data_IF_530849111462
#
_entry.id   IF_530849111462
#
_cell.length_a   1.000
_cell.length_b   1.000
_cell.length_c   1.000
_cell.angle_alpha   90.00
_cell.angle_beta   90.00
_cell.angle_gamma   90.00
#
_symmetry.space_group_name_H-M   'P 1'
#
loop_
_entity.id
_entity.type
_entity.pdbx_description
1 polymer ?
#
# COMPACT_ATOMS: atom_id res chain seq x y z
N UNK A 1 5.20 -48.35 30.85
CA UNK A 1 3.72 -48.32 29.54
C UNK A 1 2.84 -46.73 29.60
N UNK A 2 2.73 -45.97 29.19
CA UNK A 2 2.22 -45.11 27.79
C UNK A 2 0.73 -45.24 28.41
N UNK A 3 0.12 -44.19 29.10
CA UNK A 3 -0.90 -43.57 29.30
C UNK A 3 -1.84 -42.07 29.63
N UNK A 4 -0.29 -41.74 29.62
CA UNK A 4 -0.87 -40.05 29.99
C UNK A 4 -0.17 -38.75 29.41
N UNK A 5 0.51 -39.02 28.66
CA UNK A 5 1.49 -38.20 28.02
C UNK A 5 1.18 -37.92 26.49
N UNK A 6 -0.47 -39.01 25.76
CA UNK A 6 -0.69 -38.77 24.58
C UNK A 6 -1.92 -37.86 25.04
N UNK A 7 -2.65 -37.18 25.98
CA UNK A 7 -3.57 -36.15 25.80
C UNK A 7 -2.86 -35.04 25.53
N UNK A 8 -1.58 -34.54 25.91
CA UNK A 8 -1.62 -33.11 25.90
C UNK A 8 -1.07 -32.36 24.13
N UNK A 9 -0.49 -33.60 23.60
CA UNK A 9 -0.05 -33.08 22.18
C UNK A 9 -1.42 -33.59 21.28
N UNK A 10 -2.72 -33.23 21.41
CA UNK A 10 -3.53 -32.78 19.66
C UNK A 10 -4.50 -32.15 20.04
N UNK A 11 -4.21 -30.57 20.59
CA UNK A 11 -4.61 -29.55 20.81
C UNK A 11 -4.21 -29.06 19.67
N UNK A 12 -3.39 -29.24 18.90
CA UNK A 12 -3.81 -28.44 17.69
C UNK A 12 -4.52 -27.58 17.34
N UNK A 13 -5.21 -26.46 17.86
CA UNK A 13 -6.14 -25.10 17.54
C UNK A 13 -6.14 -25.37 16.23
N UNK A 14 -6.89 -25.93 15.52
CA UNK A 14 -7.35 -25.69 14.13
C UNK A 14 -7.61 -24.31 14.28
N UNK A 15 -7.19 -23.38 13.70
CA UNK A 15 -7.66 -21.91 13.62
C UNK A 15 -8.42 -22.01 12.47
N UNK A 16 -9.67 -22.60 12.60
CA UNK A 16 -11.05 -22.17 11.50
C UNK A 16 -10.72 -20.51 11.34
N UNK A 17 -10.89 -20.55 9.77
CA UNK A 17 -10.50 -19.14 9.63
C UNK A 17 -12.21 -18.67 10.29
N UNK A 18 -12.53 -17.62 10.92
CA UNK A 18 -13.51 -16.76 11.26
C UNK A 18 -14.29 -16.66 10.24
N UNK A 19 -15.80 -17.08 10.29
CA UNK A 19 -16.67 -16.72 8.96
C UNK A 19 -16.83 -15.18 9.24
N UNK A 20 -16.06 -14.76 8.19
CA UNK A 20 -16.54 -13.01 8.03
C UNK A 20 -17.66 -12.71 7.02
N UNK A 21 -18.38 -11.53 7.27
CA UNK A 21 -19.93 -11.45 6.81
C UNK A 21 -19.30 -10.48 5.40
N UNK A 22 -19.89 -10.64 3.96
CA UNK A 22 -19.86 -10.14 3.25
C UNK A 22 -20.89 -8.64 3.02
N UNK A 23 -20.36 -7.82 2.63
CA UNK A 23 -21.13 -6.94 2.58
C UNK A 23 -20.91 -6.24 0.79
N UNK A 24 -21.76 -5.80 -0.24
CA UNK A 24 -21.59 -5.46 -1.10
C UNK A 24 -21.34 -3.96 -1.28
N UNK A 25 -20.68 -3.14 -1.39
CA UNK A 25 -20.50 -1.61 -1.40
C UNK A 25 -20.25 -1.11 -2.68
N UNK A 26 -21.08 -0.05 -2.75
CA UNK A 26 -21.22 0.60 -4.11
C UNK A 26 -19.93 1.75 -4.08
N UNK A 27 -18.88 2.26 -4.68
CA UNK A 27 -18.18 3.12 -4.68
C UNK A 27 -17.65 3.77 -5.63
N UNK A 28 -16.85 5.17 -6.06
CA UNK A 28 -16.11 5.08 -7.50
C UNK A 28 -15.22 4.33 -6.80
N UNK A 29 -14.61 3.35 -8.39
CA UNK A 29 -12.80 2.91 -8.38
C UNK A 29 -12.21 4.05 -7.57
N UNK A 30 -11.61 5.34 -7.35
CA UNK A 30 -10.63 5.88 -7.20
C UNK A 30 -10.95 5.35 -5.64
N UNK A 31 -11.75 5.87 -4.72
CA UNK A 31 -11.92 5.60 -3.59
C UNK A 31 -11.38 4.18 -2.71
N UNK A 32 -11.93 3.11 -3.83
CA UNK A 32 -11.89 2.15 -3.27
C UNK A 32 -9.79 1.80 -3.75
N UNK A 33 -9.28 1.99 -4.85
CA UNK A 33 -7.64 2.20 -5.47
C UNK A 33 -6.94 2.52 -4.09
N UNK A 34 -7.60 4.11 -3.23
CA UNK A 34 -6.67 4.87 -2.09
C UNK A 34 -6.68 3.36 -1.08
N UNK A 35 -7.92 2.97 -0.85
CA UNK A 35 -7.96 1.85 0.29
C UNK A 35 -6.82 0.54 0.09
N UNK A 36 -6.91 0.19 -1.65
CA UNK A 36 -5.49 -0.96 -2.04
C UNK A 36 -4.58 -0.07 -1.79
N UNK A 37 -4.25 1.47 -2.26
CA UNK A 37 -2.83 1.89 -1.74
C UNK A 37 -2.56 1.89 -0.39
N UNK A 38 -3.21 2.03 0.64
CA UNK A 38 -2.92 1.99 1.78
C UNK A 38 -2.80 0.77 2.55
N UNK A 39 -3.70 -0.24 2.08
CA UNK A 39 -3.27 -1.66 2.40
C UNK A 39 -1.82 -1.91 1.97
N UNK A 40 -1.48 -1.58 0.33
CA UNK A 40 0.05 -2.23 0.15
C UNK A 40 1.08 -1.47 0.99
N UNK A 41 0.85 0.05 1.45
CA UNK A 41 1.83 0.62 1.99
C UNK A 41 1.70 -0.31 3.88
N UNK A 42 0.59 -0.49 4.41
CA UNK A 42 0.33 -1.10 5.34
C UNK A 42 0.92 -2.76 5.48
N UNK A 43 1.68 -3.11 4.55
CA UNK A 43 1.36 -4.68 3.85
C UNK A 43 0.18 -5.66 4.28
N UNK A 44 -0.70 -5.06 4.27
CA UNK A 44 -1.91 -5.49 4.53
C UNK A 44 -3.07 -5.59 3.95
N UNK A 45 -3.98 -6.77 4.12
CA UNK A 45 -5.23 -7.01 2.91
C UNK A 45 -6.19 -5.68 2.70
N UNK A 46 -6.76 -5.32 1.91
CA UNK A 46 -7.19 -4.30 1.46
C UNK A 46 -8.37 -4.38 2.54
N UNK A 47 -9.10 -5.83 2.07
CA UNK A 47 -9.91 -6.16 3.53
C UNK A 47 -9.80 -5.91 4.98
N UNK A 48 -8.32 -6.03 5.54
CA UNK A 48 -8.04 -5.76 6.67
C UNK A 48 -8.39 -3.97 7.08
N UNK A 49 -7.48 -3.55 5.59
CA UNK A 49 -7.64 -1.83 5.77
C UNK A 49 -9.35 -1.34 6.27
N UNK A 50 -10.25 -1.77 5.23
CA UNK A 50 -11.29 -1.69 5.30
C UNK A 50 -12.29 -2.05 6.33
N UNK A 51 -11.73 -3.48 7.32
CA UNK A 51 -12.25 -3.30 8.56
C UNK A 51 -11.82 -2.74 9.67
N UNK A 52 -10.49 -2.14 9.51
CA UNK A 52 -9.93 -1.03 10.51
C UNK A 52 -10.95 0.12 10.23
N UNK A 53 -10.92 1.06 8.99
CA UNK A 53 -11.31 2.09 8.67
C UNK A 53 -13.19 2.14 9.13
N UNK A 54 -13.26 0.64 8.84
CA UNK A 54 -15.10 0.79 9.27
C UNK A 54 -15.41 0.55 10.91
N UNK A 55 -14.29 -0.29 11.52
CA UNK A 55 -14.22 -0.08 13.00
C UNK A 55 -14.43 1.25 13.78
N UNK A 56 -13.61 2.01 12.95
CA UNK A 56 -12.73 3.83 13.51
C UNK A 56 -13.81 4.54 13.44
N UNK A 57 -14.66 3.80 12.09
CA UNK A 57 -15.56 5.28 12.00
C UNK A 57 -16.72 5.08 12.42
N UNK A 58 -17.11 3.62 13.04
CA UNK A 58 -18.10 3.39 13.73
C UNK A 58 -18.02 4.30 14.75
N UNK A 59 -17.13 3.56 15.62
CA UNK A 59 -16.96 4.17 16.87
C UNK A 59 -17.48 6.28 17.06
N UNK A 60 -16.73 6.72 15.90
CA UNK A 60 -16.77 8.20 15.78
C UNK A 60 -17.71 8.40 15.57
N UNK A 61 -18.77 7.76 14.87
CA UNK A 61 -20.13 7.96 14.32
C UNK A 61 -20.76 8.11 15.58
N UNK A 62 -20.78 6.85 16.29
CA UNK A 62 -21.42 7.29 18.04
C UNK A 62 -21.19 7.83 19.01
N UNK A 63 -19.80 8.53 18.76
CA UNK A 63 -19.11 9.93 19.72
C UNK A 63 -19.84 11.00 18.78
N UNK A 64 -19.80 11.39 17.53
CA UNK A 64 -20.33 12.20 17.01
C UNK A 64 -21.95 12.58 17.11
N UNK A 65 -23.08 11.33 16.61
CA UNK A 65 -24.66 11.90 17.45
C UNK A 65 -24.94 12.35 18.61
N UNK A 66 -23.72 11.99 19.32
CA UNK A 66 -24.13 12.76 21.21
C UNK A 66 -24.47 14.48 20.78
N UNK A 67 -23.57 14.80 19.68
CA UNK A 67 -23.61 16.20 19.62
C UNK A 67 -24.14 16.41 18.26
N UNK A 68 -24.53 15.86 17.69
CA UNK A 68 -25.06 16.58 16.55
C UNK A 68 -26.17 15.30 15.85
N UNK A 69 -27.41 16.07 14.72
CA UNK A 69 -28.20 15.14 14.57
C UNK A 69 -27.47 13.55 13.66
N UNK A 70 -27.89 12.52 13.27
CA UNK A 70 -27.29 11.47 12.82
C UNK A 70 -27.66 11.56 11.25
N UNK A 71 -28.58 12.43 10.71
CA UNK A 71 -28.94 13.13 9.25
C UNK A 71 -27.63 13.72 9.30
N UNK A 72 -27.10 14.95 9.86
CA UNK A 72 -25.65 15.87 9.65
C UNK A 72 -24.42 14.68 9.69
N UNK A 73 -24.22 13.89 10.39
CA UNK A 73 -23.20 13.56 10.44
C UNK A 73 -23.11 12.40 9.10
N UNK A 74 -24.04 12.07 8.32
CA UNK A 74 -24.49 10.58 7.44
C UNK A 74 -24.43 11.78 6.28
N UNK A 75 -24.82 13.18 5.65
CA UNK A 75 -24.45 14.44 5.24
C UNK A 75 -23.25 14.27 4.72
N UNK A 76 -22.54 14.87 5.96
CA UNK A 76 -21.02 14.59 6.07
C UNK A 76 -20.44 13.93 5.47
N UNK A 77 -20.32 12.52 6.01
CA UNK A 77 -19.72 11.19 5.44
C UNK A 77 -20.21 11.00 3.61
N UNK A 78 -21.30 11.13 3.55
CA UNK A 78 -21.84 10.97 2.12
C UNK A 78 -21.17 12.17 1.18
N UNK A 79 -20.87 13.59 1.63
CA UNK A 79 -19.89 14.41 1.26
C UNK A 79 -18.52 13.74 0.87
N UNK A 80 -18.09 13.49 2.02
CA UNK A 80 -16.40 12.81 2.14
C UNK A 80 -16.93 11.82 0.98
N UNK A 81 -17.43 10.48 0.40
CA UNK A 81 -17.37 9.51 -0.58
C UNK A 81 -17.85 10.28 -1.90
N UNK A 82 -18.38 10.98 -1.72
CA UNK A 82 -18.87 11.91 -3.46
C UNK A 82 -17.21 12.70 -3.38
N UNK A 83 -16.18 12.96 -2.58
CA UNK A 83 -15.35 13.67 -3.04
C UNK A 83 -14.07 12.72 -3.82
N UNK A 84 -14.70 11.62 -3.88
CA UNK A 84 -13.75 10.67 -5.00
C UNK A 84 -14.22 10.26 -5.96
N UNK A 85 -13.60 11.57 -6.67
CA UNK A 85 -14.37 11.61 -8.50
C UNK A 85 -13.99 9.74 -9.23
N UNK A 86 -14.50 9.15 -10.33
CA UNK A 86 -14.40 8.63 -10.87
C UNK A 86 -15.45 7.42 -11.58
N UNK A 87 -15.37 6.83 -11.94
CA UNK A 87 -16.34 5.58 -12.47
C UNK A 87 -17.21 4.69 -11.48
N UNK A 88 -18.53 4.52 -11.24
CA UNK A 88 -19.18 3.81 -10.11
C UNK A 88 -18.29 2.17 -10.35
N UNK A 89 -17.91 2.11 -9.27
CA UNK A 89 -17.34 0.29 -8.49
C UNK A 89 -17.94 -0.12 -7.95
N UNK A 90 -17.87 -1.45 -7.93
CA UNK A 90 -18.51 -2.59 -6.79
C UNK A 90 -17.61 -3.46 -6.64
N UNK A 91 -17.48 -3.39 -5.42
CA UNK A 91 -16.59 -4.55 -4.82
C UNK A 91 -16.92 -5.02 -3.23
N UNK A 92 -16.33 -5.97 -2.32
CA UNK A 92 -17.05 -6.81 -1.40
C UNK A 92 -15.87 -6.47 -0.05
N UNK A 93 -17.17 -6.09 0.53
CA UNK A 93 -16.43 -5.69 1.81
C UNK A 93 -16.44 -6.90 2.70
N UNK A 94 -15.20 -7.56 3.22
CA UNK A 94 -15.35 -8.95 4.93
C UNK A 94 -15.21 -8.13 6.08
N UNK A 95 -16.11 -7.91 6.64
CA UNK A 95 -16.23 -7.55 8.16
C UNK A 95 -16.22 -8.96 9.10
N UNK A 96 -15.64 -8.84 10.50
CA UNK A 96 -15.62 -9.85 11.30
C UNK A 96 -17.36 -9.82 11.33
N UNK A 97 -18.29 -11.12 12.38
CA UNK A 97 -19.18 -11.25 12.28
C UNK A 97 -20.07 -9.95 13.06
N UNK A 98 -19.42 -9.46 14.82
CA UNK A 98 -19.82 -8.34 15.37
C UNK A 98 -19.65 -7.41 14.76
N UNK A 99 -19.04 -6.94 14.22
CA UNK A 99 -18.99 -5.85 13.17
C UNK A 99 -19.85 -5.57 12.01
N UNK A 100 -20.34 -6.74 11.17
CA UNK A 100 -21.00 -7.15 10.43
C UNK A 100 -22.86 -7.10 10.85
N UNK A 101 -22.51 -7.02 12.09
CA UNK A 101 -23.50 -7.17 12.94
C UNK A 101 -24.39 -5.93 13.34
N UNK A 102 -23.38 -4.89 13.98
CA UNK A 102 -23.39 -3.85 14.16
C UNK A 102 -23.43 -2.72 13.07
N UNK A 103 -23.64 -2.95 11.65
CA UNK A 103 -23.37 -2.16 10.82
C UNK A 103 -25.12 -2.40 9.75
N UNK A 104 -25.22 -3.90 10.66
CA UNK A 104 -26.75 -4.32 10.15
C UNK A 104 -28.04 -3.09 10.97
N UNK A 105 -27.43 -3.25 12.43
CA UNK A 105 -28.47 -2.70 13.11
C UNK A 105 -28.43 -1.27 13.00
N UNK A 106 -26.99 -0.50 12.85
CA UNK A 106 -26.79 1.08 12.42
C UNK A 106 -28.03 1.09 10.93
N UNK A 107 -27.58 0.33 10.06
CA UNK A 107 -28.90 0.33 8.58
C UNK A 107 -29.80 0.27 9.29
N UNK A 108 -30.67 -0.46 9.59
CA UNK A 108 -32.00 -0.38 9.98
C UNK A 108 -32.53 0.73 10.99
N UNK A 109 -31.73 1.24 11.84
CA UNK A 109 -31.64 2.34 12.97
C UNK A 109 -31.70 3.54 12.02
N UNK A 110 -31.09 4.13 11.27
CA UNK A 110 -31.05 4.87 10.35
C UNK A 110 -31.87 4.84 8.84
N UNK A 111 -32.70 4.05 8.65
CA UNK A 111 -32.64 3.85 7.52
C UNK A 111 -31.63 4.05 6.17
N UNK A 112 -30.92 2.94 6.49
CA UNK A 112 -29.99 3.52 5.12
C UNK A 112 -29.87 1.50 4.99
N UNK A 113 -29.51 1.88 3.68
CA UNK A 113 -28.82 0.39 3.08
C UNK A 113 -27.44 0.02 4.03
N UNK A 114 -26.84 -1.25 4.27
CA UNK A 114 -25.31 -1.84 4.61
C UNK A 114 -24.60 -1.30 3.95
N UNK A 115 -24.98 -1.35 2.48
CA UNK A 115 -23.84 -0.84 1.30
C UNK A 115 -23.10 0.69 1.80
N UNK A 116 -24.37 1.56 2.22
CA UNK A 116 -24.38 2.88 1.61
C UNK A 116 -23.10 3.20 3.40
N UNK A 117 -24.02 2.53 4.63
CA UNK A 117 -23.21 2.76 5.90
C UNK A 117 -21.96 2.36 5.73
N UNK A 118 -20.72 1.00 5.41
CA UNK A 118 -20.06 0.87 4.72
C UNK A 118 -19.43 2.08 4.01
N UNK A 119 -20.25 2.44 2.82
CA UNK A 119 -19.40 3.53 2.31
C UNK A 119 -18.78 4.67 2.64
N UNK A 120 -20.10 4.79 3.39
CA UNK A 120 -19.46 6.06 4.65
C UNK A 120 -18.77 6.15 5.34
N UNK A 121 -18.48 4.77 5.91
CA UNK A 121 -17.75 4.73 7.22
C UNK A 121 -16.61 4.77 6.59
N UNK A 122 -16.41 3.61 5.28
CA UNK A 122 -14.98 3.85 4.56
C UNK A 122 -14.28 4.93 4.53
N UNK A 123 -15.19 6.23 3.70
CA UNK A 123 -14.84 7.58 3.15
C UNK A 123 -14.68 8.37 4.30
N UNK A 124 -15.29 8.34 5.60
CA UNK A 124 -15.05 9.05 7.17
C UNK A 124 -13.54 8.75 7.20
N UNK A 125 -13.28 7.08 7.68
CA UNK A 125 -11.99 6.34 7.64
C UNK A 125 -10.48 6.75 7.01
N UNK A 126 -11.07 7.17 6.00
CA UNK A 126 -10.14 7.56 5.05
C UNK A 126 -9.66 8.87 5.02
N UNK A 127 -10.70 10.17 5.66
CA UNK A 127 -10.54 11.29 5.55
C UNK A 127 -9.93 11.89 7.23
N UNK A 128 -9.97 10.40 7.83
CA UNK A 128 -9.09 10.49 9.00
C UNK A 128 -7.36 9.57 9.10
N UNK A 129 -7.24 8.84 7.93
CA UNK A 129 -5.98 8.22 7.83
C UNK A 129 -4.84 9.50 6.91
N UNK A 130 -3.94 9.31 7.79
CA UNK A 130 -3.02 10.31 7.32
C UNK A 130 -2.62 10.11 6.28
N UNK A 131 -2.53 8.23 5.90
CA UNK A 131 -1.64 8.05 4.83
C UNK A 131 -2.67 8.42 3.25
N UNK A 132 -3.87 8.66 3.85
CA UNK A 132 -5.08 8.99 2.52
C UNK A 132 -4.26 10.26 1.86
N UNK A 133 -3.88 11.21 2.36
CA UNK A 133 -3.33 12.53 1.76
C UNK A 133 -1.76 12.37 1.02
N UNK A 134 -1.13 11.36 1.84
CA UNK A 134 0.18 10.68 0.58
C UNK A 134 -0.30 10.10 -0.62
N UNK A 135 -0.97 9.35 -0.91
CA UNK A 135 -1.82 8.43 -1.36
C UNK A 135 -2.38 9.60 -2.73
N UNK A 136 -3.34 10.39 -2.14
CA UNK A 136 -4.10 11.22 -3.17
C UNK A 136 -3.12 12.48 -3.41
N UNK A 137 -2.03 12.30 -3.32
CA UNK A 137 -1.11 13.27 -3.54
C UNK A 137 -0.11 12.49 -4.80
N UNK A 138 -0.41 10.86 -5.09
CA UNK A 138 -0.08 10.88 -6.74
C UNK A 138 -1.01 10.59 -7.58
N UNK A 139 -0.71 11.74 -8.35
CA UNK A 139 -1.61 11.22 -9.57
C UNK A 139 -1.58 10.01 -10.51
N UNK A 140 -1.23 8.86 -10.12
CA UNK A 140 -0.71 8.06 -11.08
C UNK A 140 -1.74 6.85 -11.54
N UNK A 141 -2.37 6.92 -12.50
CA UNK A 141 -3.03 6.01 -12.88
C UNK A 141 -2.63 4.21 -12.59
N UNK A 142 -3.55 3.60 -12.68
CA UNK A 142 -3.10 2.14 -12.35
C UNK A 142 -2.59 1.44 -13.96
N UNK A 143 -3.10 2.06 -14.62
CA UNK A 143 -2.32 1.63 -16.16
C UNK A 143 -0.73 2.17 -16.41
N UNK A 144 -0.58 3.65 -15.63
CA UNK A 144 0.49 4.03 -16.00
C UNK A 144 1.82 3.46 -14.92
N UNK A 145 1.37 2.89 -13.36
CA UNK A 145 2.18 2.38 -13.37
C UNK A 145 2.28 0.85 -13.73
N UNK A 146 1.47 -0.14 -14.02
CA UNK A 146 2.00 -1.33 -15.02
C UNK A 146 2.59 -0.71 -15.81
N UNK A 147 1.96 0.20 -17.13
CA UNK A 147 3.60 0.57 -18.12
C UNK A 147 4.99 1.07 -17.31
N UNK A 148 4.94 1.49 -16.27
CA UNK A 148 6.29 1.50 -16.20
C UNK A 148 6.60 0.42 -14.79
N UNK A 149 6.05 -0.46 -14.72
CA UNK A 149 6.37 -1.73 -14.04
C UNK A 149 7.03 -2.42 -15.52
N UNK A 150 6.11 -2.64 -16.46
CA UNK A 150 7.04 -3.04 -17.85
C UNK A 150 7.81 -2.69 -18.75
N UNK A 151 8.00 -1.33 -18.31
CA UNK A 151 9.34 -0.37 -19.12
C UNK A 151 10.75 -0.64 -17.87
N UNK A 152 10.46 -1.06 -16.78
CA UNK A 152 11.70 -1.20 -15.81
C UNK A 152 11.93 -2.85 -16.54
N UNK A 153 11.06 -3.63 -16.33
CA UNK A 153 11.32 -4.90 -16.40
C UNK A 153 12.99 -5.40 -17.37
N UNK A 154 12.83 -5.36 -18.58
CA UNK A 154 13.97 -5.56 -19.56
C UNK A 154 15.17 -5.30 -18.96
N UNK A 155 15.52 -4.29 -18.04
CA UNK A 155 16.39 -3.54 -17.29
C UNK A 155 17.44 -4.26 -15.92
N UNK A 156 16.47 -5.42 -15.90
CA UNK A 156 17.06 -5.96 -14.54
C UNK A 156 18.34 -6.47 -14.39
N UNK A 157 19.34 -6.71 -13.46
CA UNK A 157 20.73 -8.01 -13.34
C UNK A 157 21.47 -7.06 -14.34
N UNK A 158 22.27 -7.86 -15.23
CA UNK A 158 23.33 -7.48 -16.18
C UNK A 158 23.01 -6.03 -17.04
N UNK A 159 21.74 -6.30 -17.43
CA UNK A 159 21.12 -5.19 -18.28
C UNK A 159 21.10 -3.95 -17.67
N UNK A 160 20.86 -3.81 -16.17
CA UNK A 160 20.83 -2.12 -15.45
C UNK A 160 21.98 -1.60 -15.74
N UNK A 161 22.85 -1.92 -16.40
CA UNK A 161 24.69 -1.32 -16.57
C UNK A 161 24.31 -0.57 -17.62
N UNK A 162 23.65 -0.87 -18.77
CA UNK A 162 23.35 -0.14 -20.08
C UNK A 162 22.22 1.33 -19.45
N UNK A 163 21.24 0.73 -18.55
CA UNK A 163 20.46 1.98 -17.93
C UNK A 163 21.15 2.82 -17.50
N UNK A 164 21.95 2.20 -16.64
CA UNK A 164 23.22 3.26 -15.69
C UNK A 164 23.74 4.45 -16.09
N UNK A 165 24.65 3.69 -17.36
CA UNK A 165 25.40 4.83 -18.39
C UNK A 165 24.38 5.44 -19.04
N UNK A 166 23.20 5.37 -19.40
CA UNK A 166 22.14 6.23 -20.37
C UNK A 166 21.66 7.32 -19.21
N UNK A 167 21.82 7.04 -17.95
CA UNK A 167 21.05 8.42 -17.06
C UNK A 167 22.61 8.87 -16.06
N UNK A 168 23.61 8.81 -16.75
CA UNK A 168 24.44 9.04 -15.95
C UNK A 168 25.34 8.59 -14.61
N UNK A 169 25.05 7.52 -14.37
CA UNK A 169 25.45 7.10 -13.40
C UNK A 169 26.58 6.39 -13.62
N UNK A 170 27.21 6.38 -15.12
CA UNK A 170 28.04 4.94 -15.24
C UNK A 170 28.52 3.90 -14.77
N UNK A 171 29.18 2.91 -14.84
CA UNK A 171 29.42 1.48 -14.48
C UNK A 171 28.81 1.19 -13.29
N UNK A 172 28.04 1.97 -12.26
CA UNK A 172 27.32 1.78 -11.47
C UNK A 172 25.78 0.65 -11.46
N UNK A 173 26.40 -0.47 -11.81
CA UNK A 173 24.89 -1.68 -12.39
C UNK A 173 24.80 -1.86 -11.11
N UNK A 174 25.55 -2.10 -9.95
CA UNK A 174 24.54 -2.15 -8.56
C UNK A 174 23.75 -1.31 -8.16
N UNK A 175 24.39 -0.29 -7.96
CA UNK A 175 23.30 1.19 -7.82
C UNK A 175 22.06 1.05 -8.36
N UNK A 176 21.87 1.23 -9.59
CA UNK A 176 20.74 1.15 -10.52
C UNK A 176 19.78 -0.10 -10.42
N UNK A 177 19.90 -1.37 -9.91
CA UNK A 177 19.40 -2.50 -9.52
C UNK A 177 18.97 -2.14 -8.45
N UNK A 178 19.14 -1.28 -7.11
CA UNK A 178 18.94 -0.92 -6.07
C UNK A 178 17.66 -0.09 -5.92
N UNK A 179 17.58 0.93 -7.31
CA UNK A 179 17.09 1.87 -7.80
C UNK A 179 16.11 1.12 -8.09
N UNK A 180 16.13 0.11 -9.00
CA UNK A 180 14.87 -0.07 -10.00
C UNK A 180 14.36 -1.43 -9.24
N UNK A 181 14.85 -1.57 -8.03
CA UNK A 181 14.42 -2.51 -6.94
C UNK A 181 13.52 -1.59 -5.49
N UNK A 182 13.58 -0.29 -5.78
CA UNK A 182 13.19 0.50 -5.01
C UNK A 182 13.81 0.10 -3.57
N UNK A 183 15.15 -0.05 -3.38
CA UNK A 183 16.09 -0.71 -2.31
C UNK A 183 16.54 0.82 -2.12
N UNK A 184 16.83 1.98 -2.94
CA UNK A 184 17.66 3.01 -2.58
C UNK A 184 16.43 4.31 -3.35
N UNK A 185 16.22 4.98 -2.72
CA UNK A 185 15.68 6.36 -2.77
C UNK A 185 16.18 7.35 -3.87
N UNK A 186 15.21 7.18 -4.95
CA UNK A 186 15.79 8.08 -6.54
C UNK A 186 15.90 9.35 -6.04
N UNK A 187 16.68 9.77 -6.32
CA UNK A 187 17.00 11.73 -6.44
C UNK A 187 16.16 11.84 -7.33
N UNK A 188 15.42 13.38 -7.24
CA UNK A 188 14.38 14.14 -8.45
C UNK A 188 15.07 13.91 -9.74
N UNK A 189 16.25 14.47 -10.20
CA UNK A 189 17.14 14.27 -11.17
C UNK A 189 17.07 13.19 -11.82
N UNK A 190 17.20 12.03 -11.49
CA UNK A 190 17.55 10.35 -11.42
C UNK A 190 16.37 10.41 -11.68
N UNK A 191 15.21 10.65 -11.21
CA UNK A 191 14.19 10.43 -11.77
C UNK A 191 13.41 10.36 -13.34
N UNK A 192 13.48 11.97 -12.95
CA UNK A 192 13.17 12.67 -14.37
C UNK A 192 14.16 11.88 -15.45
N UNK A 193 15.12 11.71 -15.31
CA UNK A 193 16.12 10.99 -16.48
C UNK A 193 15.73 9.86 -16.43
N UNK A 194 15.35 9.09 -15.51
CA UNK A 194 14.53 7.63 -16.06
C UNK A 194 13.43 7.59 -16.37
N UNK A 195 12.50 8.77 -16.38
CA UNK A 195 11.72 9.02 -16.89
C UNK A 195 11.42 9.08 -18.13
N UNK A 196 12.22 10.06 -18.58
CA UNK A 196 12.58 10.37 -20.10
C UNK A 196 13.04 9.00 -20.67
N UNK A 197 14.12 8.35 -20.14
CA UNK A 197 14.74 7.24 -20.86
C UNK A 197 13.61 6.17 -20.84
N UNK A 198 12.68 6.20 -20.37
CA UNK A 198 11.81 5.15 -19.67
C UNK A 198 10.32 5.28 -20.73
N UNK A 199 10.19 6.52 -21.02
CA UNK A 199 8.83 7.34 -21.60
C UNK A 199 7.77 6.80 -20.94
N UNK A 200 8.05 6.38 -19.57
CA UNK A 200 7.12 6.89 -18.25
C UNK A 200 6.82 8.11 -17.25
N UNK A 201 6.32 8.81 -16.79
CA UNK A 201 6.05 9.41 -15.98
C UNK A 201 7.05 9.35 -14.49
N UNK A 202 7.24 10.26 -14.53
CA UNK A 202 7.93 10.53 -13.01
C UNK A 202 7.40 9.56 -11.85
N UNK A 203 6.18 10.07 -11.11
CA UNK A 203 5.20 10.13 -11.13
C UNK A 203 5.06 8.46 -10.38
N UNK A 204 4.51 7.61 -12.06
CA UNK A 204 4.11 6.46 -11.85
C UNK A 204 5.53 5.32 -12.06
N UNK A 205 6.85 5.96 -12.64
CA UNK A 205 7.75 5.13 -12.24
C UNK A 205 7.94 5.14 -10.43
N UNK A 206 7.93 6.36 -9.57
CA UNK A 206 8.15 6.48 -8.35
C UNK A 206 7.31 5.07 -8.25
N UNK A 207 6.15 5.09 -8.00
CA UNK A 207 5.33 4.31 -7.87
C UNK A 207 5.34 2.90 -7.78
N UNK A 208 5.68 2.43 -8.78
CA UNK A 208 6.71 0.90 -9.59
C UNK A 208 8.04 0.98 -8.95
N UNK A 209 9.08 2.06 -8.25
CA UNK A 209 9.81 1.59 -7.62
C UNK A 209 9.44 1.00 -6.11
N UNK A 210 8.06 1.50 -5.56
CA UNK A 210 8.00 1.52 -4.30
C UNK A 210 7.21 -0.07 -3.88
N UNK A 211 6.22 -0.17 -5.60
CA UNK A 211 5.87 -1.81 -5.61
C UNK A 211 6.55 -2.50 -5.63
N UNK A 212 7.62 -2.88 -6.33
CA UNK A 212 8.88 -3.73 -6.23
C UNK A 212 9.75 -3.76 -5.00
N UNK A 213 10.02 -3.00 -4.49
CA UNK A 213 10.51 -2.76 -2.72
C UNK A 213 9.65 -3.94 -2.43
N UNK A 214 8.23 -3.24 -1.86
CA UNK A 214 7.42 -4.34 -1.23
C UNK A 214 6.82 -5.52 -1.38
N UNK A 215 7.55 -5.88 -3.18
CA UNK A 215 7.06 -7.30 -3.39
C UNK A 215 8.46 -7.97 -3.47
N UNK A 216 9.87 -7.31 -3.07
CA UNK A 216 10.87 -7.65 -2.54
C UNK A 216 11.00 -8.33 -1.24
N UNK A 217 10.30 -7.60 -0.52
CA UNK A 217 10.39 -7.54 1.13
C UNK A 217 9.56 -8.92 1.46
N UNK A 218 8.49 -9.81 0.73
CA UNK A 218 7.86 -10.73 0.70
C UNK A 218 8.91 -12.07 0.83
N UNK A 219 8.83 -12.50 1.88
CA UNK A 219 9.99 -13.76 2.28
C UNK A 219 10.00 -14.73 1.13
N UNK A 220 10.68 -15.48 0.67
CA UNK A 220 11.19 -16.52 -0.25
C UNK A 220 11.33 -17.70 0.95
N UNK A 221 10.56 -18.44 1.38
CA UNK A 221 10.54 -19.37 1.93
C UNK A 221 11.38 -20.31 2.24
N UNK A 222 12.29 -20.29 3.32
CA UNK A 222 13.33 -21.16 3.61
C UNK A 222 15.11 -20.85 3.22
N UNK A 223 15.80 -20.01 3.96
CA UNK A 223 17.33 -20.44 4.29
C UNK A 223 17.41 -21.52 5.39
N UNK A 224 18.45 -22.12 5.25
CA UNK A 224 18.58 -23.79 6.24
C UNK A 224 19.81 -22.54 7.65
N UNK A 225 20.30 -21.75 7.06
CA UNK A 225 20.82 -21.27 8.61
C UNK A 225 21.23 -19.72 8.09
N UNK A 226 20.68 -18.65 8.75
CA UNK A 226 21.15 -17.28 8.49
C UNK A 226 20.08 -16.27 9.06
N UNK A 227 19.26 -15.50 9.41
CA UNK A 227 18.54 -15.09 9.57
C UNK A 227 18.44 -14.07 8.42
N UNK A 228 17.73 -14.21 7.37
CA UNK A 228 17.45 -12.92 6.47
C UNK A 228 17.17 -11.68 7.01
N UNK A 229 18.16 -10.23 6.53
CA UNK A 229 17.58 -8.97 7.61
C UNK A 229 16.53 -8.61 6.63
N UNK A 230 15.65 -8.61 6.37
CA UNK A 230 15.01 -8.11 5.20
C UNK A 230 15.22 -6.48 6.18
N UNK A 231 15.53 -5.56 4.53
CA UNK A 231 15.72 -4.30 4.85
C UNK A 231 14.19 -3.66 5.05
N UNK A 232 13.42 -2.94 5.74
CA UNK A 232 12.01 -2.79 6.22
C UNK A 232 11.63 -1.34 5.88
N UNK A 233 13.06 -0.86 5.32
CA UNK A 233 13.01 0.53 4.82
C UNK A 233 14.12 0.71 3.45
N UNK A 234 13.67 1.41 2.40
CA UNK A 234 14.66 2.15 1.95
C UNK A 234 15.26 3.15 2.17
N UNK A 235 16.99 3.01 1.36
CA UNK A 235 17.96 3.22 2.09
C UNK A 235 17.70 4.87 1.35
N UNK A 236 18.18 5.93 1.18
CA UNK A 236 18.57 7.21 1.08
C UNK A 236 19.45 6.98 -0.02
N UNK A 237 19.41 8.03 -0.54
CA UNK A 237 20.53 7.60 -1.95
C UNK A 237 21.92 8.08 -1.28
N UNK A 238 22.49 8.61 -0.65
CA UNK A 238 23.50 8.89 0.45
C UNK A 238 23.79 7.89 0.73
N UNK A 239 23.18 6.81 1.68
CA UNK A 239 23.40 5.15 2.12
C UNK A 239 23.60 4.14 1.03
N UNK A 240 23.19 4.37 -0.34
CA UNK A 240 23.48 3.92 -1.14
C UNK A 240 24.26 4.00 -1.40
N UNK A 241 24.93 5.15 -1.97
CA UNK A 241 25.97 5.55 -2.91
C UNK A 241 27.08 5.35 -1.97
N UNK A 242 27.21 5.47 -0.91
CA UNK A 242 28.62 4.92 0.48
C UNK A 242 28.67 3.85 0.55
N UNK A 243 27.49 2.90 0.36
CA UNK A 243 27.37 1.37 0.66
C UNK A 243 28.57 0.90 -0.75
N UNK A 244 28.58 1.59 -1.33
CA UNK A 244 29.75 1.30 -2.73
C UNK A 244 30.77 0.93 -2.95
N UNK A 245 31.37 1.95 -1.51
CA UNK A 245 33.36 1.69 -1.12
C UNK A 245 33.88 2.77 -2.43
N UNK A 246 33.16 3.96 -3.24
CA UNK A 246 33.98 3.85 -4.42
C UNK A 246 34.55 5.00 -4.02
N UNK A 247 35.80 5.34 -4.96
CA UNK A 247 36.88 6.17 -5.28
C UNK A 247 36.10 7.66 -4.93
N UNK A 248 36.61 8.58 -3.98
CA UNK A 248 36.09 9.96 -3.27
C UNK A 248 35.80 10.84 -4.79
N UNK A 249 36.17 10.70 -5.31
CA UNK A 249 35.21 11.91 -6.73
C UNK A 249 34.50 11.00 -7.36
N UNK A 250 34.23 9.83 -7.58
CA UNK A 250 32.99 8.81 -8.28
C UNK A 250 32.09 9.07 -7.16
N UNK A 251 32.46 8.25 -6.04
CA UNK A 251 31.37 8.99 -4.73
C UNK A 251 30.77 10.59 -4.75
N UNK A 252 31.73 11.57 -4.73
CA UNK A 252 30.89 12.36 -4.97
C UNK A 252 30.14 13.30 -6.07
N UNK A 253 30.79 13.00 -7.36
CA UNK A 253 30.30 12.43 -8.48
C UNK A 253 28.53 12.30 -8.63
N UNK A 254 28.45 10.98 -8.07
CA UNK A 254 27.09 10.22 -7.34
C UNK A 254 26.54 11.12 -6.57
N UNK A 255 27.28 11.95 -5.20
CA UNK A 255 26.09 12.20 -4.27
C UNK A 255 25.82 13.54 -5.08
N UNK A 256 26.17 14.11 -6.28
CA UNK A 256 25.44 15.66 -6.55
C UNK A 256 24.38 15.44 -7.53
N UNK A 257 23.51 14.31 -7.44
CA UNK A 257 22.36 13.84 -7.91
C UNK A 257 21.35 13.98 -6.38
N UNK A 258 21.97 14.20 -4.90
CA UNK A 258 20.45 14.44 -4.43
C UNK A 258 20.34 15.64 -4.56
N UNK A 259 20.30 16.66 -4.76
CA UNK A 259 19.59 17.77 -5.14
C UNK A 259 18.30 17.90 -5.94
#
# INVERSE_FOLDING_TARGET
MRSNDQAAMQASKTYTKAKQVTVGVSSSRAMYEVVASIAAKRGLSASNVTRELVQQSLESFYAQIDNQSPQQVFENYERKLQSYEGEPYQWMARLDPDLGMDIKLAAQEFKRSASQIVGFFVAEGLSLCAETQEVLECDCSSEEVVKALAAIEPFNGVKAKRLAKNVGLGEQRGLMNQVLAGAVLVPRRLLEALSTRLGVTAPSLSQAFQLRFNDSLTPAFKAPDGSPSVCVKSKTWREGVEALQLPKEEEQRLLAFED
#
